data_IF_858917645876
#
_entry.id   IF_858917645876
#
_cell.length_a   1.000
_cell.length_b   1.000
_cell.length_c   1.000
_cell.angle_alpha   90.00
_cell.angle_beta   90.00
_cell.angle_gamma   90.00
#
_symmetry.space_group_name_H-M   'P 1'
#
loop_
_entity.id
_entity.type
_entity.pdbx_description
1 polymer ?
2 non-polymer ?
3 non-polymer ?
4 water ?
#
# COMPACT_ATOMS: atom_id res chain seq x y z
N UNK A 1 25.56 14.54 -7.22
CA UNK A 1 26.57 14.71 -6.13
C UNK A 1 27.64 13.60 -6.17
N UNK A 2 27.52 12.71 -7.17
CA UNK A 2 28.50 11.65 -7.44
C UNK A 2 28.67 10.67 -6.31
N UNK A 3 27.56 10.28 -5.68
CA UNK A 3 27.61 9.37 -4.54
C UNK A 3 27.66 7.95 -5.08
N UNK A 4 28.55 7.12 -4.53
CA UNK A 4 28.65 5.73 -4.98
C UNK A 4 27.38 4.92 -4.69
N UNK A 5 27.18 3.87 -5.49
CA UNK A 5 26.14 2.91 -5.23
C UNK A 5 26.32 2.28 -3.84
N UNK A 6 27.56 1.94 -3.50
CA UNK A 6 27.89 1.32 -2.22
C UNK A 6 27.42 2.22 -1.06
N UNK A 7 27.65 3.52 -1.19
CA UNK A 7 27.22 4.44 -0.15
C UNK A 7 25.68 4.51 0.00
N UNK A 8 24.94 4.58 -1.12
CA UNK A 8 23.47 4.54 -1.07
C UNK A 8 22.98 3.27 -0.40
N UNK A 9 23.58 2.13 -0.79
CA UNK A 9 23.22 0.82 -0.21
C UNK A 9 23.48 0.76 1.29
N UNK A 10 24.64 1.21 1.71
CA UNK A 10 24.97 1.24 3.14
C UNK A 10 24.04 2.20 3.94
N UNK A 11 23.78 3.37 3.38
CA UNK A 11 22.87 4.33 4.03
C UNK A 11 21.47 3.77 4.23
N UNK A 12 20.90 3.18 3.17
CA UNK A 12 19.53 2.66 3.31
C UNK A 12 19.48 1.41 4.22
N UNK A 13 20.50 0.55 4.11
CA UNK A 13 20.62 -0.57 5.06
C UNK A 13 20.60 -0.05 6.50
N UNK A 14 21.37 1.00 6.77
CA UNK A 14 21.43 1.57 8.13
C UNK A 14 20.09 2.12 8.62
N UNK A 15 19.22 2.58 7.73
CA UNK A 15 17.91 3.08 8.21
C UNK A 15 17.09 1.92 8.83
N UNK A 16 17.15 0.74 8.22
CA UNK A 16 16.46 -0.45 8.70
C UNK A 16 17.19 -1.00 9.94
N UNK A 17 18.52 -0.98 9.95
CA UNK A 17 19.29 -1.49 11.08
C UNK A 17 18.96 -0.64 12.30
N UNK A 18 18.94 0.68 12.12
CA UNK A 18 18.67 1.61 13.23
C UNK A 18 17.26 1.50 13.82
N UNK A 19 16.30 1.11 13.00
CA UNK A 19 14.94 0.82 13.46
C UNK A 19 14.83 -0.56 14.14
N UNK A 20 15.95 -1.30 14.19
CA UNK A 20 16.02 -2.62 14.84
C UNK A 20 15.01 -3.62 14.27
N UNK A 21 14.88 -3.58 12.95
CA UNK A 21 14.02 -4.53 12.28
C UNK A 21 14.68 -5.05 11.01
N UNK A 22 13.93 -5.81 10.22
CA UNK A 22 14.41 -6.36 8.96
C UNK A 22 13.45 -5.91 7.85
N UNK A 23 13.98 -5.41 6.74
CA UNK A 23 13.09 -4.88 5.71
C UNK A 23 13.79 -4.63 4.40
N UNK A 24 12.99 -4.32 3.40
CA UNK A 24 13.46 -4.00 2.09
C UNK A 24 12.67 -2.80 1.58
N UNK A 25 13.28 -2.02 0.70
CA UNK A 25 12.51 -1.10 -0.10
C UNK A 25 12.88 -1.28 -1.56
N UNK A 26 11.88 -1.46 -2.40
CA UNK A 26 12.06 -1.69 -3.82
C UNK A 26 11.64 -0.42 -4.54
N UNK A 27 12.47 0.03 -5.48
CA UNK A 27 12.23 1.28 -6.18
C UNK A 27 12.19 0.88 -7.66
N UNK A 28 11.32 1.47 -8.44
CA UNK A 28 11.34 1.21 -9.88
C UNK A 28 11.56 2.52 -10.65
N UNK A 29 12.61 2.55 -11.45
CA UNK A 29 12.88 3.71 -12.32
C UNK A 29 12.79 3.24 -13.76
N UNK A 30 11.78 3.74 -14.46
CA UNK A 30 11.37 3.19 -15.74
C UNK A 30 11.06 1.72 -15.51
N UNK A 31 11.77 0.87 -16.24
CA UNK A 31 11.54 -0.56 -16.17
C UNK A 31 12.49 -1.26 -15.20
N UNK A 32 13.45 -0.53 -14.61
CA UNK A 32 14.47 -1.16 -13.77
C UNK A 32 14.11 -1.20 -12.27
N UNK A 33 14.15 -2.40 -11.68
CA UNK A 33 13.90 -2.57 -10.26
C UNK A 33 15.18 -2.49 -9.46
N UNK A 34 15.16 -1.72 -8.37
CA UNK A 34 16.29 -1.66 -7.45
C UNK A 34 15.83 -2.06 -6.06
N UNK A 35 16.60 -2.90 -5.38
CA UNK A 35 16.21 -3.38 -4.07
C UNK A 35 17.22 -2.89 -3.04
N UNK A 36 16.73 -2.23 -1.99
CA UNK A 36 17.62 -1.73 -0.94
C UNK A 36 17.11 -2.19 0.43
N UNK A 37 17.94 -2.01 1.46
CA UNK A 37 17.54 -2.30 2.83
C UNK A 37 18.46 -3.31 3.52
N UNK A 38 17.99 -3.92 4.60
CA UNK A 38 18.87 -4.84 5.33
C UNK A 38 18.41 -6.29 5.28
N UNK A 39 17.39 -6.57 4.45
CA UNK A 39 16.96 -7.97 4.29
C UNK A 39 16.49 -8.20 2.88
N UNK A 40 17.43 -8.21 1.93
CA UNK A 40 17.05 -8.14 0.51
C UNK A 40 16.19 -9.32 0.04
N UNK A 41 16.43 -10.52 0.59
CA UNK A 41 15.61 -11.68 0.26
C UNK A 41 14.09 -11.52 0.48
N UNK A 42 13.68 -10.58 1.32
CA UNK A 42 12.25 -10.28 1.46
C UNK A 42 11.59 -9.85 0.14
N UNK A 43 12.38 -9.36 -0.82
CA UNK A 43 11.83 -8.80 -2.09
C UNK A 43 10.88 -9.76 -2.82
N UNK A 44 11.20 -11.06 -2.78
CA UNK A 44 10.40 -12.03 -3.52
C UNK A 44 9.69 -13.02 -2.61
N UNK A 45 9.55 -12.66 -1.34
CA UNK A 45 8.77 -13.46 -0.39
C UNK A 45 7.34 -12.94 -0.30
N UNK A 46 6.36 -13.83 -0.05
CA UNK A 46 4.94 -13.40 0.01
C UNK A 46 4.52 -13.04 1.40
N UNK A 47 3.77 -11.95 1.56
CA UNK A 47 3.20 -11.51 2.84
C UNK A 47 1.73 -11.10 2.62
N UNK A 48 0.94 -11.11 3.67
CA UNK A 48 -0.44 -10.63 3.52
C UNK A 48 -0.33 -9.14 3.17
N UNK A 49 -1.21 -8.66 2.28
CA UNK A 49 -1.11 -7.25 1.88
C UNK A 49 -1.60 -6.28 2.97
N UNK A 50 -2.36 -6.79 3.96
CA UNK A 50 -3.01 -5.94 4.99
C UNK A 50 -3.69 -4.75 4.28
N UNK A 51 -3.55 -3.53 4.83
CA UNK A 51 -4.32 -2.36 4.35
C UNK A 51 -3.90 -1.88 2.98
N UNK A 52 -2.76 -2.36 2.46
CA UNK A 52 -2.43 -2.01 1.05
C UNK A 52 -3.53 -2.52 0.11
N UNK A 53 -4.24 -3.58 0.50
CA UNK A 53 -5.35 -4.09 -0.33
C UNK A 53 -6.52 -3.08 -0.51
N UNK A 54 -6.64 -2.09 0.41
CA UNK A 54 -7.71 -1.07 0.30
C UNK A 54 -7.65 -0.40 -1.05
N UNK A 55 -6.44 -0.25 -1.61
CA UNK A 55 -6.35 0.34 -2.97
C UNK A 55 -7.15 -0.46 -3.98
N UNK A 56 -6.97 -1.77 -3.98
CA UNK A 56 -7.66 -2.63 -4.96
C UNK A 56 -9.14 -2.81 -4.59
N UNK A 57 -9.41 -2.94 -3.29
CA UNK A 57 -10.79 -2.98 -2.77
C UNK A 57 -11.57 -1.75 -3.32
N UNK A 58 -11.01 -0.54 -3.18
CA UNK A 58 -11.67 0.67 -3.69
C UNK A 58 -11.86 0.64 -5.23
N UNK A 59 -10.84 0.19 -5.96
CA UNK A 59 -10.93 0.09 -7.42
C UNK A 59 -12.09 -0.83 -7.81
N UNK A 60 -12.17 -1.99 -7.17
CA UNK A 60 -13.17 -2.98 -7.51
C UNK A 60 -14.59 -2.45 -7.18
N UNK A 61 -14.73 -1.85 -5.99
CA UNK A 61 -16.04 -1.35 -5.53
C UNK A 61 -16.58 -0.22 -6.40
N UNK A 62 -15.71 0.72 -6.72
CA UNK A 62 -16.07 1.83 -7.58
C UNK A 62 -16.40 1.37 -9.02
N UNK A 63 -15.53 0.56 -9.60
CA UNK A 63 -15.74 0.05 -10.97
C UNK A 63 -17.06 -0.70 -11.10
N UNK A 64 -17.42 -1.45 -10.05
CA UNK A 64 -18.62 -2.28 -10.07
C UNK A 64 -19.84 -1.64 -9.41
N UNK A 65 -19.76 -0.31 -9.24
CA UNK A 65 -20.86 0.52 -8.73
C UNK A 65 -21.38 0.12 -7.40
N UNK A 66 -20.49 -0.36 -6.52
CA UNK A 66 -20.86 -0.71 -5.15
C UNK A 66 -20.83 0.51 -4.22
N UNK A 67 -20.19 1.59 -4.66
CA UNK A 67 -20.12 2.84 -3.90
C UNK A 67 -19.78 3.94 -4.88
N UNK A 68 -19.91 5.19 -4.43
CA UNK A 68 -19.37 6.32 -5.16
C UNK A 68 -18.35 6.98 -4.25
N UNK A 69 -17.62 7.95 -4.79
CA UNK A 69 -16.59 8.66 -4.02
C UNK A 69 -17.19 9.67 -3.03
N UNK A 70 -18.45 10.05 -3.23
CA UNK A 70 -19.12 11.02 -2.34
C UNK A 70 -19.97 10.34 -1.26
N UNK A 71 -20.22 9.06 -1.43
CA UNK A 71 -21.08 8.32 -0.50
C UNK A 71 -20.50 8.33 0.91
N UNK A 72 -21.36 8.60 1.90
CA UNK A 72 -20.93 8.59 3.28
C UNK A 72 -21.24 7.23 3.92
N UNK A 73 -20.20 6.52 4.39
CA UNK A 73 -20.39 5.27 5.13
C UNK A 73 -20.58 5.63 6.60
N UNK A 74 -21.81 5.46 7.10
CA UNK A 74 -22.16 5.96 8.43
C UNK A 74 -21.58 5.03 9.47
N UNK A 75 -21.06 5.59 10.56
CA UNK A 75 -20.69 4.73 11.69
C UNK A 75 -21.95 4.11 12.27
N UNK A 76 -21.94 2.79 12.49
CA UNK A 76 -23.13 2.09 13.03
C UNK A 76 -23.28 2.17 14.55
N UNK A 77 -22.37 2.87 15.22
CA UNK A 77 -22.50 3.05 16.66
C UNK A 77 -21.82 1.96 17.47
N UNK A 78 -21.22 0.96 16.81
CA UNK A 78 -20.49 -0.11 17.52
C UNK A 78 -19.03 0.31 17.80
N UNK A 79 -18.50 -0.15 18.93
CA UNK A 79 -17.13 0.15 19.31
C UNK A 79 -16.19 -0.28 18.18
N UNK A 80 -15.25 0.58 17.81
CA UNK A 80 -14.28 0.24 16.77
C UNK A 80 -12.92 0.23 17.42
N UNK A 81 -11.90 -0.27 16.71
CA UNK A 81 -10.56 -0.34 17.29
C UNK A 81 -10.00 1.02 17.70
N UNK A 82 -10.26 2.07 16.93
CA UNK A 82 -9.76 3.42 17.24
C UNK A 82 -10.91 4.39 17.27
N UNK A 83 -10.89 5.34 18.23
CA UNK A 83 -11.97 6.32 18.32
C UNK A 83 -12.10 7.14 17.03
N UNK A 84 -10.98 7.39 16.36
CA UNK A 84 -10.98 8.10 15.08
C UNK A 84 -11.81 7.39 14.00
N UNK A 85 -12.07 6.10 14.15
CA UNK A 85 -12.92 5.38 13.19
C UNK A 85 -14.38 5.47 13.50
N UNK A 86 -14.71 6.00 14.68
CA UNK A 86 -16.11 6.04 15.14
C UNK A 86 -16.80 7.30 14.62
N UNK A 87 -16.88 7.37 13.31
CA UNK A 87 -17.44 8.53 12.59
C UNK A 87 -17.81 8.10 11.19
N UNK A 88 -18.57 8.97 10.53
CA UNK A 88 -19.14 8.74 9.21
C UNK A 88 -18.07 9.20 8.23
N UNK A 89 -17.78 8.40 7.20
CA UNK A 89 -16.73 8.81 6.28
C UNK A 89 -16.92 8.32 4.84
N UNK A 90 -16.29 9.02 3.90
CA UNK A 90 -16.27 8.61 2.51
C UNK A 90 -15.17 7.55 2.38
N UNK A 91 -15.13 6.89 1.24
CA UNK A 91 -14.06 5.91 0.95
C UNK A 91 -12.70 6.59 1.06
N UNK A 92 -12.60 7.84 0.59
CA UNK A 92 -11.34 8.58 0.63
C UNK A 92 -10.86 8.88 2.03
N UNK A 93 -11.77 9.33 2.90
CA UNK A 93 -11.43 9.55 4.30
C UNK A 93 -11.05 8.23 4.98
N UNK A 94 -11.81 7.17 4.66
CA UNK A 94 -11.49 5.84 5.22
C UNK A 94 -10.12 5.30 4.75
N UNK A 95 -9.77 5.64 3.51
CA UNK A 95 -8.43 5.33 2.99
C UNK A 95 -7.31 5.97 3.84
N UNK A 96 -7.46 7.27 4.11
CA UNK A 96 -6.45 8.05 4.83
C UNK A 96 -6.36 7.53 6.27
N UNK A 97 -7.52 7.19 6.85
CA UNK A 97 -7.51 6.70 8.23
C UNK A 97 -7.28 5.18 8.30
N UNK A 98 -7.17 4.55 7.15
CA UNK A 98 -7.11 3.10 7.05
C UNK A 98 -8.28 2.37 7.81
N UNK A 99 -9.50 2.89 7.68
CA UNK A 99 -10.64 2.43 8.45
C UNK A 99 -11.14 1.08 7.93
N UNK A 100 -10.67 0.01 8.58
CA UNK A 100 -11.04 -1.37 8.20
C UNK A 100 -12.56 -1.61 8.08
N UNK A 101 -13.38 -1.12 9.05
CA UNK A 101 -14.82 -1.46 8.91
C UNK A 101 -15.46 -0.94 7.65
N UNK A 102 -15.02 0.23 7.17
CA UNK A 102 -15.63 0.77 5.95
C UNK A 102 -15.28 -0.12 4.75
N UNK A 103 -14.02 -0.58 4.73
CA UNK A 103 -13.55 -1.43 3.62
C UNK A 103 -14.11 -2.86 3.70
N UNK A 104 -14.41 -3.32 4.91
CA UNK A 104 -15.14 -4.58 5.08
C UNK A 104 -16.57 -4.51 4.54
N UNK A 105 -17.24 -3.38 4.78
CA UNK A 105 -18.57 -3.15 4.21
C UNK A 105 -18.49 -3.15 2.70
N UNK A 106 -17.49 -2.43 2.15
CA UNK A 106 -17.34 -2.41 0.71
C UNK A 106 -17.09 -3.83 0.16
N UNK A 107 -16.22 -4.60 0.81
CA UNK A 107 -15.95 -5.99 0.35
C UNK A 107 -17.23 -6.85 0.39
N UNK A 108 -17.99 -6.74 1.47
CA UNK A 108 -19.31 -7.43 1.56
C UNK A 108 -20.30 -7.02 0.46
N UNK A 109 -20.31 -5.74 0.06
CA UNK A 109 -21.17 -5.29 -1.05
C UNK A 109 -20.74 -5.93 -2.38
N UNK A 110 -19.44 -5.92 -2.62
CA UNK A 110 -18.86 -6.61 -3.76
C UNK A 110 -19.23 -8.09 -3.76
N UNK A 111 -19.02 -8.77 -2.62
CA UNK A 111 -19.40 -10.17 -2.47
C UNK A 111 -18.27 -11.10 -2.92
N UNK A 112 -18.24 -12.31 -2.37
CA UNK A 112 -17.13 -13.25 -2.64
C UNK A 112 -16.88 -13.59 -4.13
N UNK A 113 -17.96 -13.88 -4.86
CA UNK A 113 -17.83 -14.29 -6.26
C UNK A 113 -17.19 -13.21 -7.12
N UNK A 114 -17.70 -11.99 -7.03
CA UNK A 114 -17.17 -10.88 -7.81
C UNK A 114 -15.77 -10.48 -7.35
N UNK A 115 -15.52 -10.49 -6.04
CA UNK A 115 -14.18 -10.20 -5.50
C UNK A 115 -13.14 -11.19 -6.05
N UNK A 116 -13.43 -12.49 -6.00
CA UNK A 116 -12.45 -13.49 -6.49
C UNK A 116 -12.19 -13.32 -7.98
N UNK A 117 -13.25 -13.12 -8.75
CA UNK A 117 -13.11 -12.88 -10.20
C UNK A 117 -12.28 -11.63 -10.49
N UNK A 118 -12.46 -10.57 -9.69
CA UNK A 118 -11.71 -9.33 -9.95
C UNK A 118 -10.26 -9.42 -9.50
N UNK A 119 -10.02 -10.07 -8.36
CA UNK A 119 -8.65 -10.20 -7.85
C UNK A 119 -7.83 -11.08 -8.85
N UNK A 120 -8.49 -12.09 -9.43
CA UNK A 120 -7.90 -12.94 -10.49
C UNK A 120 -7.62 -12.13 -11.77
N UNK A 121 -8.59 -11.34 -12.22
CA UNK A 121 -8.47 -10.52 -13.42
C UNK A 121 -7.30 -9.55 -13.33
N UNK A 122 -7.09 -9.00 -12.14
CA UNK A 122 -6.01 -8.07 -11.88
C UNK A 122 -4.70 -8.84 -11.63
N UNK A 123 -4.83 -10.13 -11.32
CA UNK A 123 -3.67 -10.95 -11.01
C UNK A 123 -2.87 -10.35 -9.84
N UNK A 124 -3.57 -10.04 -8.75
CA UNK A 124 -2.95 -9.45 -7.56
C UNK A 124 -2.34 -10.53 -6.64
N UNK A 125 -1.02 -10.48 -6.43
CA UNK A 125 -0.33 -11.45 -5.57
C UNK A 125 -0.61 -12.89 -5.98
N UNK A 126 -0.86 -13.77 -5.01
CA UNK A 126 -1.17 -15.18 -5.30
C UNK A 126 -2.62 -15.39 -5.75
N UNK A 127 -3.37 -14.28 -5.81
CA UNK A 127 -4.77 -14.21 -6.28
C UNK A 127 -5.77 -15.09 -5.50
N UNK A 128 -5.40 -15.60 -4.33
CA UNK A 128 -6.30 -16.46 -3.57
C UNK A 128 -6.99 -15.72 -2.43
N UNK A 129 -8.32 -15.60 -2.49
CA UNK A 129 -9.06 -14.93 -1.39
C UNK A 129 -9.79 -15.88 -0.44
N UNK A 130 -9.75 -17.18 -0.71
CA UNK A 130 -10.43 -18.15 0.16
C UNK A 130 -11.95 -17.95 0.18
N UNK A 131 -12.57 -18.17 1.33
CA UNK A 131 -14.03 -18.19 1.42
C UNK A 131 -14.64 -17.09 2.31
N UNK A 132 -13.81 -16.27 2.96
CA UNK A 132 -14.30 -15.17 3.82
C UNK A 132 -14.04 -13.82 3.16
N UNK A 133 -15.09 -13.21 2.60
CA UNK A 133 -14.94 -12.02 1.78
C UNK A 133 -14.46 -10.79 2.59
N UNK A 134 -14.55 -10.84 3.92
CA UNK A 134 -14.29 -9.63 4.72
C UNK A 134 -12.99 -9.64 5.51
N UNK A 135 -12.11 -10.62 5.29
CA UNK A 135 -10.82 -10.57 6.00
C UNK A 135 -9.63 -11.23 5.30
N UNK A 136 -9.83 -11.61 4.04
CA UNK A 136 -8.84 -12.38 3.31
C UNK A 136 -7.51 -11.63 3.12
N UNK A 137 -7.53 -10.30 3.21
CA UNK A 137 -6.33 -9.51 2.97
C UNK A 137 -5.60 -9.21 4.25
N UNK A 138 -6.22 -9.57 5.37
CA UNK A 138 -5.65 -9.33 6.69
C UNK A 138 -4.99 -10.56 7.29
N UNK A 139 -5.61 -11.72 7.11
CA UNK A 139 -5.12 -12.92 7.80
C UNK A 139 -4.79 -14.04 6.81
N UNK A 140 -4.80 -13.74 5.52
CA UNK A 140 -4.65 -14.77 4.48
C UNK A 140 -6.02 -15.26 4.03
N UNK A 141 -6.06 -16.04 2.94
CA UNK A 141 -4.90 -16.64 2.26
C UNK A 141 -4.27 -15.79 1.17
N UNK A 142 -4.76 -14.55 0.98
CA UNK A 142 -4.19 -13.66 -0.02
C UNK A 142 -2.80 -13.21 0.42
N UNK A 143 -1.84 -13.33 -0.48
CA UNK A 143 -0.46 -12.93 -0.20
C UNK A 143 0.16 -12.29 -1.43
N UNK A 144 1.18 -11.48 -1.21
CA UNK A 144 1.80 -10.74 -2.30
C UNK A 144 3.26 -10.45 -1.90
N UNK A 145 4.14 -10.37 -2.89
CA UNK A 145 5.54 -10.01 -2.62
C UNK A 145 5.76 -8.51 -2.78
N UNK A 146 6.84 -7.98 -2.18
CA UNK A 146 7.16 -6.56 -2.38
C UNK A 146 7.40 -6.20 -3.85
N UNK A 147 7.96 -7.14 -4.64
CA UNK A 147 8.10 -6.90 -6.08
C UNK A 147 6.72 -6.74 -6.75
N UNK A 148 5.79 -7.64 -6.42
CA UNK A 148 4.43 -7.53 -6.99
C UNK A 148 3.73 -6.23 -6.53
N UNK A 149 3.96 -5.81 -5.28
CA UNK A 149 3.38 -4.51 -4.78
C UNK A 149 3.92 -3.32 -5.55
N UNK A 150 5.24 -3.28 -5.76
CA UNK A 150 5.81 -2.19 -6.53
C UNK A 150 5.30 -2.20 -8.00
N UNK A 151 5.12 -3.38 -8.59
CA UNK A 151 4.56 -3.46 -9.96
C UNK A 151 3.09 -3.03 -10.00
N UNK A 152 2.35 -3.34 -8.95
CA UNK A 152 0.96 -2.86 -8.81
C UNK A 152 0.90 -1.32 -8.75
N UNK A 153 1.78 -0.75 -7.92
CA UNK A 153 1.89 0.70 -7.78
C UNK A 153 2.26 1.38 -9.10
N UNK A 154 3.23 0.79 -9.82
CA UNK A 154 3.62 1.27 -11.13
C UNK A 154 2.43 1.26 -12.12
N UNK A 155 1.66 0.16 -12.14
CA UNK A 155 0.47 0.06 -13.02
C UNK A 155 -0.58 1.10 -12.65
N UNK A 156 -0.83 1.27 -11.36
CA UNK A 156 -1.79 2.29 -10.91
C UNK A 156 -1.32 3.69 -11.25
N UNK A 157 -0.05 3.99 -10.95
CA UNK A 157 0.49 5.33 -11.22
C UNK A 157 0.32 5.68 -12.71
N UNK A 158 0.43 4.67 -13.57
CA UNK A 158 0.35 4.91 -15.04
C UNK A 158 -0.97 4.60 -15.65
N UNK A 159 -2.00 4.38 -14.81
CA UNK A 159 -3.34 4.08 -15.32
C UNK A 159 -3.40 2.83 -16.17
N UNK A 160 -2.54 1.87 -15.87
CA UNK A 160 -2.43 0.63 -16.64
C UNK A 160 -3.23 -0.55 -16.09
N UNK A 161 -3.85 -0.40 -14.91
CA UNK A 161 -4.67 -1.48 -14.38
C UNK A 161 -5.95 -1.68 -15.22
N UNK A 162 -6.52 -2.90 -15.20
CA UNK A 162 -7.71 -3.17 -16.02
C UNK A 162 -9.02 -2.59 -15.39
N UNK A 163 -9.06 -1.26 -15.25
CA UNK A 163 -10.24 -0.55 -14.74
C UNK A 163 -10.35 0.71 -15.58
N UNK A 164 -11.52 1.34 -15.59
CA UNK A 164 -11.67 2.61 -16.30
C UNK A 164 -10.66 3.63 -15.81
N UNK A 165 -10.26 4.53 -16.71
CA UNK A 165 -9.34 5.61 -16.34
C UNK A 165 -9.91 6.41 -15.14
N UNK A 166 -11.21 6.66 -15.19
CA UNK A 166 -11.87 7.43 -14.16
C UNK A 166 -11.79 6.75 -12.77
N UNK A 167 -12.04 5.44 -12.74
CA UNK A 167 -11.88 4.66 -11.50
C UNK A 167 -10.47 4.81 -10.92
N UNK A 168 -9.45 4.71 -11.78
CA UNK A 168 -8.06 4.75 -11.28
C UNK A 168 -7.71 6.13 -10.75
N UNK A 169 -8.15 7.17 -11.47
CA UNK A 169 -7.93 8.53 -11.01
C UNK A 169 -8.65 8.84 -9.69
N UNK A 170 -9.85 8.32 -9.52
CA UNK A 170 -10.61 8.52 -8.27
C UNK A 170 -9.86 7.91 -7.08
N UNK A 171 -9.32 6.71 -7.26
CA UNK A 171 -8.58 6.07 -6.16
C UNK A 171 -7.23 6.77 -5.90
N UNK A 172 -6.52 7.16 -6.98
CA UNK A 172 -5.27 7.87 -6.81
C UNK A 172 -5.43 9.15 -6.00
N UNK A 173 -6.54 9.88 -6.20
CA UNK A 173 -6.81 11.09 -5.43
C UNK A 173 -6.90 10.83 -3.92
N UNK A 174 -7.32 9.62 -3.55
CA UNK A 174 -7.40 9.22 -2.13
C UNK A 174 -6.05 8.92 -1.49
N UNK A 175 -5.00 8.84 -2.29
CA UNK A 175 -3.70 8.32 -1.79
C UNK A 175 -2.61 9.39 -1.59
N UNK A 176 -2.93 10.68 -1.77
CA UNK A 176 -1.90 11.71 -1.59
C UNK A 176 -1.54 11.85 -0.13
N UNK A 177 -0.28 11.61 0.23
CA UNK A 177 0.10 11.66 1.64
C UNK A 177 1.15 12.70 2.02
N UNK A 178 1.82 13.28 1.04
CA UNK A 178 2.85 14.28 1.33
C UNK A 178 3.22 15.05 0.07
N UNK A 179 3.51 16.33 0.25
CA UNK A 179 4.11 17.17 -0.79
C UNK A 179 5.47 17.61 -0.29
N UNK A 180 6.47 17.53 -1.15
CA UNK A 180 7.84 17.93 -0.79
C UNK A 180 8.52 18.60 -1.98
N UNK A 181 8.70 19.93 -1.87
CA UNK A 181 9.34 20.79 -2.90
C UNK A 181 8.94 20.49 -4.35
N UNK A 182 7.65 20.56 -4.66
CA UNK A 182 7.19 20.19 -6.02
C UNK A 182 6.99 18.70 -6.30
N UNK A 183 7.47 17.82 -5.42
CA UNK A 183 7.19 16.37 -5.53
C UNK A 183 5.93 16.00 -4.72
N UNK A 184 5.14 15.05 -5.22
CA UNK A 184 3.97 14.56 -4.49
C UNK A 184 4.17 13.08 -4.24
N UNK A 185 3.92 12.66 -3.00
CA UNK A 185 3.99 11.22 -2.64
C UNK A 185 2.61 10.64 -2.48
N UNK A 186 2.30 9.63 -3.28
CA UNK A 186 1.05 8.89 -3.20
C UNK A 186 1.40 7.55 -2.60
N UNK A 187 0.71 7.14 -1.55
CA UNK A 187 1.04 5.83 -0.96
C UNK A 187 -0.06 5.28 -0.06
N UNK A 188 -0.03 3.97 0.17
CA UNK A 188 -0.94 3.37 1.14
C UNK A 188 -0.12 2.53 2.13
N UNK A 189 -0.31 2.74 3.43
CA UNK A 189 0.36 1.91 4.43
C UNK A 189 -0.42 0.60 4.70
N UNK A 190 0.25 -0.36 5.33
CA UNK A 190 -0.37 -1.60 5.76
C UNK A 190 0.31 -2.09 7.00
N UNK A 191 -0.46 -2.71 7.88
CA UNK A 191 0.12 -3.31 9.08
C UNK A 191 -0.62 -4.59 9.38
N UNK A 192 0.02 -5.72 9.10
CA UNK A 192 -0.63 -7.01 9.27
C UNK A 192 -0.35 -7.46 10.68
N UNK A 193 -1.27 -7.21 11.59
CA UNK A 193 -1.07 -7.58 12.99
C UNK A 193 -1.51 -8.99 13.32
N UNK A 194 -2.35 -9.57 12.46
CA UNK A 194 -2.98 -10.85 12.76
C UNK A 194 -2.26 -12.01 12.13
N UNK A 195 -0.97 -11.81 11.85
CA UNK A 195 -0.11 -12.84 11.30
C UNK A 195 1.22 -12.74 12.07
N UNK A 196 2.00 -13.81 12.10
CA UNK A 196 3.26 -13.80 12.85
C UNK A 196 4.35 -14.30 11.92
N UNK A 197 5.46 -13.56 11.82
CA UNK A 197 5.68 -12.22 12.35
C UNK A 197 4.76 -11.18 11.68
N UNK A 198 4.65 -10.02 12.31
CA UNK A 198 3.83 -8.95 11.78
C UNK A 198 4.51 -8.34 10.59
N UNK A 199 3.72 -7.84 9.63
CA UNK A 199 4.29 -7.22 8.43
C UNK A 199 3.85 -5.77 8.32
N UNK A 200 4.77 -4.89 7.94
CA UNK A 200 4.43 -3.47 7.67
C UNK A 200 4.77 -3.13 6.22
N UNK A 201 3.93 -2.30 5.60
CA UNK A 201 4.08 -1.92 4.22
C UNK A 201 3.95 -0.42 4.09
N UNK A 202 4.61 0.15 3.07
CA UNK A 202 4.21 1.45 2.54
C UNK A 202 4.50 1.40 1.05
N UNK A 203 3.44 1.43 0.22
CA UNK A 203 3.58 1.16 -1.20
C UNK A 203 2.94 2.35 -1.93
N UNK A 204 3.63 2.89 -2.92
CA UNK A 204 3.08 4.08 -3.60
C UNK A 204 4.02 4.53 -4.70
N UNK A 205 4.02 5.83 -4.98
CA UNK A 205 4.95 6.39 -5.96
C UNK A 205 5.15 7.85 -5.70
N UNK A 206 6.28 8.35 -6.19
CA UNK A 206 6.56 9.76 -6.12
C UNK A 206 6.22 10.29 -7.52
N UNK A 207 5.43 11.35 -7.58
CA UNK A 207 5.27 12.12 -8.81
C UNK A 207 6.16 13.36 -8.71
N UNK A 208 7.18 13.42 -9.53
CA UNK A 208 8.12 14.54 -9.49
C UNK A 208 7.54 15.73 -10.26
N UNK A 209 8.06 16.94 -10.00
CA UNK A 209 7.51 18.18 -10.61
C UNK A 209 7.39 18.07 -12.14
N UNK A 210 8.43 17.54 -12.76
CA UNK A 210 8.48 17.25 -14.21
C UNK A 210 7.49 16.19 -14.73
N UNK A 211 6.67 15.61 -13.85
CA UNK A 211 5.69 14.58 -14.23
C UNK A 211 6.14 13.12 -14.12
N UNK A 212 7.44 12.87 -13.99
CA UNK A 212 7.95 11.50 -13.84
C UNK A 212 7.41 10.83 -12.55
N UNK A 213 7.11 9.54 -12.66
CA UNK A 213 6.53 8.75 -11.55
C UNK A 213 7.49 7.62 -11.19
N UNK A 214 7.82 7.55 -9.92
CA UNK A 214 8.78 6.59 -9.39
C UNK A 214 8.08 5.76 -8.30
N UNK A 215 7.65 4.54 -8.63
CA UNK A 215 6.99 3.61 -7.70
C UNK A 215 7.98 3.02 -6.67
N UNK A 216 7.44 2.70 -5.50
CA UNK A 216 8.26 2.11 -4.45
C UNK A 216 7.36 1.20 -3.61
N UNK A 217 7.98 0.25 -2.93
CA UNK A 217 7.27 -0.51 -1.90
C UNK A 217 8.23 -0.83 -0.77
N UNK A 218 7.90 -0.35 0.41
CA UNK A 218 8.66 -0.67 1.60
C UNK A 218 7.94 -1.86 2.26
N UNK A 219 8.73 -2.82 2.73
CA UNK A 219 8.16 -3.98 3.43
C UNK A 219 9.10 -4.29 4.58
N UNK A 220 8.57 -4.40 5.79
CA UNK A 220 9.41 -4.75 6.93
C UNK A 220 8.64 -5.51 8.02
N UNK A 221 9.40 -6.06 8.96
CA UNK A 221 8.79 -6.73 10.09
C UNK A 221 8.46 -5.68 11.14
N UNK A 222 7.18 -5.64 11.53
CA UNK A 222 6.75 -4.73 12.58
C UNK A 222 6.91 -5.48 13.92
N UNK A 223 7.30 -4.75 14.94
CA UNK A 223 7.54 -5.35 16.25
C UNK A 223 6.83 -4.57 17.35
N UNK A 224 6.81 -5.15 18.54
CA UNK A 224 6.19 -4.55 19.74
C UNK A 224 6.69 -3.14 20.02
N UNK A 225 5.77 -2.21 20.18
CA UNK A 225 6.13 -0.84 20.59
C UNK A 225 6.74 -0.02 19.48
N UNK A 226 6.69 -0.54 18.26
CA UNK A 226 7.09 0.22 17.09
C UNK A 226 5.94 1.14 16.71
N UNK A 227 6.26 2.36 16.37
CA UNK A 227 5.28 3.30 15.86
C UNK A 227 5.03 3.05 14.35
N UNK A 228 3.78 3.24 13.91
CA UNK A 228 3.42 3.14 12.50
C UNK A 228 4.21 4.08 11.60
N UNK A 229 4.52 5.26 12.11
CA UNK A 229 5.27 6.28 11.36
C UNK A 229 6.71 5.86 10.98
N UNK A 230 7.23 4.78 11.57
CA UNK A 230 8.56 4.29 11.19
C UNK A 230 8.58 3.92 9.69
N UNK A 231 7.41 3.48 9.18
CA UNK A 231 7.28 3.07 7.77
C UNK A 231 7.51 4.29 6.91
N UNK A 232 6.86 5.40 7.28
CA UNK A 232 7.04 6.66 6.56
C UNK A 232 8.46 7.21 6.71
N UNK A 233 9.00 7.20 7.92
CA UNK A 233 10.35 7.73 8.18
C UNK A 233 11.42 7.04 7.34
N UNK A 234 11.39 5.71 7.31
CA UNK A 234 12.38 4.94 6.55
C UNK A 234 12.20 5.18 5.05
N UNK A 235 10.95 5.25 4.62
CA UNK A 235 10.65 5.46 3.21
C UNK A 235 11.16 6.83 2.76
N UNK A 236 10.85 7.87 3.55
CA UNK A 236 11.24 9.24 3.18
C UNK A 236 12.77 9.41 3.19
N UNK A 237 13.43 8.89 4.21
CA UNK A 237 14.89 8.96 4.28
C UNK A 237 15.55 8.23 3.10
N UNK A 238 14.99 7.10 2.69
CA UNK A 238 15.53 6.33 1.55
C UNK A 238 15.32 7.11 0.24
N UNK A 239 14.11 7.62 0.06
CA UNK A 239 13.82 8.41 -1.15
C UNK A 239 14.68 9.67 -1.21
N UNK A 240 14.91 10.33 -0.06
CA UNK A 240 15.77 11.52 -0.04
C UNK A 240 17.20 11.09 -0.36
N UNK A 241 17.65 9.98 0.22
CA UNK A 241 19.03 9.54 0.02
C UNK A 241 19.31 9.31 -1.46
N UNK A 242 18.33 8.73 -2.15
CA UNK A 242 18.47 8.43 -3.57
C UNK A 242 18.23 9.66 -4.48
N UNK A 243 17.90 10.81 -3.90
CA UNK A 243 17.61 12.02 -4.69
C UNK A 243 16.25 11.98 -5.39
N UNK A 244 15.38 11.05 -5.00
CA UNK A 244 14.06 10.94 -5.64
C UNK A 244 13.11 12.05 -5.16
N UNK A 245 13.29 12.46 -3.90
CA UNK A 245 12.63 13.66 -3.36
C UNK A 245 13.67 14.54 -2.69
X LIG B 1 -7.47 -3.10 13.36
X LIG B 1 -8.33 -2.83 12.22
X LIG B 1 -8.40 -3.57 14.42
X LIG B 1 -6.28 -4.22 12.92
X LIG B 1 -5.11 -3.53 12.18
X LIG B 1 -5.51 -2.79 11.01
X LIG B 1 -4.78 -2.82 9.88
X LIG B 1 -5.80 -4.99 14.17
X LIG B 1 -6.90 -5.25 11.94
X LIG B 1 -5.95 -6.31 11.56
X LIG B 1 -6.33 -7.60 11.89
X LIG B 1 -5.29 -8.44 11.43
X LIG B 1 -4.33 -7.64 10.87
X LIG B 1 -4.75 -6.32 10.95
X LIG B 1 -4.40 -2.52 13.02
X LIG B 1 -4.61 -1.32 12.77
X LIG B 1 -3.61 -2.94 13.91
X LIG B 1 -5.20 -2.07 8.85
X LIG B 1 -4.48 -2.03 7.56
X LIG B 1 -3.31 -2.47 7.44
X LIG C 1 -2.22 1.09 8.47
X LIG C 1 -1.85 1.30 9.89
X LIG C 1 -3.50 0.39 8.41
X LIG C 1 -1.15 0.32 7.83
X LIG C 1 -2.36 2.39 7.77
#
# INVERSE_FOLDING_TARGET
>A
FHISSQQHEKAIKSYFDEAQTQGVIIIKEGKNLSTYGNALARANKEYVPASTFKMLNALIGLENHKATTNEIFKWDGKKRTYPMWEKDMTLGEAMALSAVPVYQELARRTGLELMQKEVKRVNFGNTNIGTQVDNFWLVGPLKITPVQEVNFADDLAHNRLPFKLETQEEVKKMLLIKEVNGSKIYAKSGWGMGVTPQVGWLTGWVEQANGKKIPFSLNLEMKEGMSGSIRNEITYKSLENLGII
>B hetero
1 TBE S1 O12 O13 C2 C3 N4 C5 C20 C14 N15 N16 N17 C18 C19 C9 O10 O11 C6 C7 O8
>C hetero
1 SO4 S O1 O2 O3 O4
#
